data_IF_375788069372
#
_entry.id   IF_375788069372
#
_cell.length_a   1.000
_cell.length_b   1.000
_cell.length_c   1.000
_cell.angle_alpha   90.00
_cell.angle_beta   90.00
_cell.angle_gamma   90.00
#
_symmetry.space_group_name_H-M   'P 1'
#
loop_
_entity.id
_entity.type
_entity.pdbx_description
1 polymer ?
#
# COMPACT_ATOMS: atom_id res chain seq x y z
N UNK A 1 19.48 -13.06 -22.91
CA UNK A 1 18.68 -14.25 -22.29
C UNK A 1 17.93 -13.40 -21.14
N UNK A 2 16.44 -13.51 -21.17
CA UNK A 2 15.52 -12.87 -20.73
C UNK A 2 15.76 -13.93 -19.77
N UNK A 3 15.98 -13.53 -18.10
CA UNK A 3 15.93 -14.80 -17.04
C UNK A 3 14.30 -15.23 -16.84
N UNK A 4 14.18 -16.30 -17.19
CA UNK A 4 13.39 -17.31 -17.25
C UNK A 4 12.14 -17.42 -16.04
N UNK A 5 12.64 -16.44 -15.12
CA UNK A 5 12.47 -16.40 -14.11
C UNK A 5 11.10 -14.85 -14.34
N UNK A 6 11.82 -13.96 -14.91
CA UNK A 6 11.04 -12.39 -14.70
C UNK A 6 9.97 -12.80 -16.02
N UNK A 7 10.02 -13.58 -16.63
CA UNK A 7 9.03 -13.99 -17.86
C UNK A 7 7.79 -14.40 -17.47
N UNK A 8 6.46 -13.66 -17.27
CA UNK A 8 5.24 -14.66 -16.63
C UNK A 8 4.62 -14.82 -17.97
N UNK A 9 5.09 -14.70 -19.22
CA UNK A 9 4.10 -15.36 -20.37
C UNK A 9 4.18 -16.74 -20.68
N UNK A 10 5.03 -17.67 -19.83
CA UNK A 10 5.47 -19.18 -19.86
C UNK A 10 5.37 -19.30 -18.54
N UNK A 11 5.14 -20.52 -18.35
CA UNK A 11 5.07 -22.14 -17.18
C UNK A 11 4.24 -21.86 -17.21
N UNK A 12 4.38 -22.57 -15.36
CA UNK A 12 3.09 -22.62 -14.21
C UNK A 12 2.74 -21.21 -13.63
N UNK A 13 1.92 -20.68 -13.76
CA UNK A 13 1.11 -19.64 -13.01
C UNK A 13 0.99 -19.59 -11.65
N UNK A 14 0.98 -20.79 -10.98
CA UNK A 14 0.97 -20.57 -9.81
C UNK A 14 2.03 -20.52 -8.65
N UNK A 15 3.24 -21.18 -9.49
CA UNK A 15 4.46 -20.95 -9.38
C UNK A 15 5.06 -19.95 -8.99
N UNK A 16 5.29 -19.22 -10.61
CA UNK A 16 5.32 -17.79 -10.81
C UNK A 16 5.24 -16.65 -9.87
N UNK A 17 3.53 -16.44 -10.00
CA UNK A 17 3.06 -15.62 -9.10
C UNK A 17 3.32 -15.78 -7.94
N UNK A 18 3.52 -16.88 -7.20
CA UNK A 18 3.45 -17.00 -5.93
C UNK A 18 5.11 -16.83 -5.41
N UNK A 19 6.27 -17.23 -6.06
CA UNK A 19 7.73 -17.15 -6.25
C UNK A 19 7.68 -15.60 -6.06
N UNK A 20 7.12 -14.62 -7.27
CA UNK A 20 6.66 -13.27 -7.49
C UNK A 20 6.37 -12.27 -6.23
N UNK A 21 5.43 -12.84 -5.68
CA UNK A 21 4.45 -12.23 -4.51
C UNK A 21 4.98 -12.66 -2.86
N UNK A 22 5.83 -13.46 -2.67
CA UNK A 22 6.57 -13.75 -1.85
C UNK A 22 7.48 -12.70 -0.78
N UNK A 23 8.34 -12.25 -2.16
CA UNK A 23 9.17 -11.13 -1.97
C UNK A 23 8.72 -9.55 -1.84
N UNK A 24 7.54 -9.51 -2.66
CA UNK A 24 6.84 -8.48 -2.29
C UNK A 24 6.00 -8.46 -1.24
N UNK A 25 5.38 -9.48 -0.82
CA UNK A 25 4.97 -9.31 0.91
C UNK A 25 6.36 -9.47 2.07
N UNK A 26 7.57 -10.13 1.81
CA UNK A 26 8.74 -9.69 2.45
C UNK A 26 8.90 -8.32 2.83
N UNK A 27 8.75 -7.66 1.85
CA UNK A 27 9.28 -5.95 1.69
C UNK A 27 7.91 -5.63 2.50
N UNK A 28 6.93 -5.65 2.54
CA UNK A 28 5.44 -4.93 3.16
C UNK A 28 5.75 -5.15 4.71
N UNK A 29 6.16 -6.54 5.16
CA UNK A 29 6.42 -7.01 6.24
C UNK A 29 7.60 -6.24 6.78
N UNK A 30 8.47 -6.00 6.53
CA UNK A 30 9.68 -5.57 6.60
C UNK A 30 9.18 -3.97 6.58
N UNK A 31 8.70 -3.23 5.69
CA UNK A 31 8.20 -2.02 5.79
C UNK A 31 7.09 -1.84 7.60
N UNK A 32 6.23 -2.41 7.77
CA UNK A 32 5.58 -2.66 8.78
C UNK A 32 6.46 -2.79 10.06
N UNK A 33 6.97 -4.09 9.86
CA UNK A 33 7.75 -3.77 11.11
C UNK A 33 8.50 -2.80 11.77
N UNK A 34 9.90 -2.34 10.78
CA UNK A 34 10.69 -1.09 11.04
C UNK A 34 9.51 0.14 11.46
N UNK A 35 8.43 0.71 10.97
CA UNK A 35 7.69 1.39 11.55
C UNK A 35 7.26 1.37 12.82
N UNK A 36 6.85 -0.04 13.59
CA UNK A 36 7.06 -0.75 14.57
C UNK A 36 7.83 -0.52 15.44
N UNK A 37 9.42 -0.55 15.03
CA UNK A 37 10.67 -0.71 15.61
C UNK A 37 10.49 0.80 16.34
N UNK A 38 10.01 1.91 15.18
CA UNK A 38 10.51 3.16 15.52
C UNK A 38 9.63 3.72 16.48
N UNK A 39 8.64 3.29 16.89
CA UNK A 39 7.17 3.49 18.00
C UNK A 39 7.97 3.04 18.95
N UNK A 40 8.60 1.67 19.16
CA UNK A 40 9.33 0.58 20.39
C UNK A 40 10.36 1.72 20.62
N UNK A 41 11.50 2.25 19.94
CA UNK A 41 12.83 2.40 20.43
C UNK A 41 12.45 4.31 20.73
N UNK A 42 11.39 4.61 20.41
CA UNK A 42 10.98 6.25 20.92
C UNK A 42 10.06 5.98 22.21
N UNK A 43 9.31 5.12 22.17
CA UNK A 43 8.51 4.33 23.22
C UNK A 43 9.28 4.40 24.67
N UNK A 44 10.43 3.97 24.33
CA UNK A 44 11.41 3.28 25.51
C UNK A 44 12.63 4.59 25.96
N UNK A 45 12.77 5.24 25.15
CA UNK A 45 14.08 6.08 25.30
C UNK A 45 13.58 7.30 25.16
N UNK A 46 12.52 8.27 24.68
CA UNK A 46 12.05 9.43 24.04
C UNK A 46 11.17 9.61 24.87
N UNK A 47 10.45 10.78 24.94
CA UNK A 47 9.74 10.72 26.05
C UNK A 47 8.28 10.69 25.35
N UNK A 48 7.29 11.39 26.58
CA UNK A 48 5.67 10.72 25.84
C UNK A 48 4.87 11.30 25.12
N UNK A 49 5.46 13.07 24.71
CA UNK A 49 5.21 14.05 23.82
C UNK A 49 5.86 12.86 22.74
N UNK A 50 7.19 13.01 22.42
CA UNK A 50 7.62 12.14 21.69
C UNK A 50 7.24 11.13 20.73
N UNK A 51 6.56 10.15 21.82
CA UNK A 51 6.52 9.07 21.37
C UNK A 51 4.42 9.69 20.23
N UNK A 52 4.07 10.05 21.07
CA UNK A 52 2.89 10.76 20.76
C UNK A 52 3.02 11.31 19.16
N UNK A 53 4.14 12.31 18.62
CA UNK A 53 4.69 13.29 17.94
C UNK A 53 5.00 12.23 16.79
N UNK A 54 5.77 10.76 17.05
CA UNK A 54 6.26 10.05 15.97
C UNK A 54 4.82 8.96 16.18
N UNK A 55 4.06 9.09 16.60
CA UNK A 55 2.44 8.39 16.24
C UNK A 55 2.16 9.02 15.04
N UNK A 56 1.66 10.00 15.48
CA UNK A 56 0.53 11.11 14.68
C UNK A 56 1.72 11.62 13.76
N UNK A 57 2.85 11.94 13.11
CA UNK A 57 3.42 11.94 12.06
C UNK A 57 4.23 11.18 11.42
N UNK A 58 4.29 9.70 11.72
CA UNK A 58 4.00 8.48 10.91
C UNK A 58 2.62 8.35 10.21
N UNK A 59 1.76 8.55 10.72
CA UNK A 59 0.07 8.60 10.37
C UNK A 59 0.05 9.90 8.92
N UNK A 60 0.82 10.98 8.86
CA UNK A 60 0.84 11.49 7.65
C UNK A 60 1.64 11.31 7.00
N UNK A 61 2.75 10.63 7.68
CA UNK A 61 3.81 9.71 6.44
C UNK A 61 3.11 8.79 5.69
N UNK A 62 2.85 7.93 6.14
CA UNK A 62 2.40 6.67 5.60
C UNK A 62 0.87 7.00 4.31
N UNK A 63 -0.20 8.37 4.83
CA UNK A 63 -0.51 8.62 3.57
C UNK A 63 -0.02 8.94 2.66
N UNK A 64 0.73 9.56 3.01
CA UNK A 64 1.54 10.42 1.73
C UNK A 64 2.25 8.77 0.68
N UNK A 65 2.85 8.42 1.28
CA UNK A 65 3.46 7.07 1.29
C UNK A 65 2.40 6.12 0.17
N UNK A 66 1.31 5.92 0.86
CA UNK A 66 0.20 5.12 0.19
C UNK A 66 -0.27 5.08 -1.28
N UNK A 67 -0.48 6.60 -1.15
CA UNK A 67 -0.97 7.99 -2.42
C UNK A 67 0.21 7.50 -3.71
N UNK A 68 1.27 7.59 -3.13
CA UNK A 68 2.53 7.54 -3.89
C UNK A 68 2.89 6.00 -4.72
N UNK A 69 2.57 5.08 -3.56
CA UNK A 69 2.81 3.65 -4.49
C UNK A 69 1.55 3.13 -5.06
N UNK A 70 0.23 3.83 -4.51
CA UNK A 70 -0.59 3.73 -6.12
C UNK A 70 -0.10 4.17 -6.91
N UNK A 71 -0.09 5.46 -6.63
CA UNK A 71 0.63 5.94 -8.21
C UNK A 71 1.39 5.96 -9.19
N UNK A 72 2.47 4.80 -8.10
CA UNK A 72 3.57 4.11 -8.85
C UNK A 72 3.64 2.63 -9.77
N UNK A 73 2.08 2.58 -9.03
CA UNK A 73 1.42 1.36 -9.74
C UNK A 73 1.25 1.62 -11.48
N UNK A 74 0.90 2.75 -12.20
CA UNK A 74 1.19 3.05 -13.08
C UNK A 74 2.12 2.70 -13.87
N UNK A 75 3.46 3.11 -13.19
CA UNK A 75 4.78 3.01 -13.79
C UNK A 75 4.78 1.38 -14.04
N UNK A 76 4.62 0.08 -12.69
CA UNK A 76 4.66 -0.91 -13.05
C UNK A 76 4.06 -1.42 -13.61
N UNK A 77 2.76 -1.06 -13.79
CA UNK A 77 1.45 -1.60 -15.29
C UNK A 77 2.19 -1.51 -16.36
N UNK A 78 2.29 -0.36 -17.05
CA UNK A 78 2.94 0.16 -18.31
C UNK A 78 4.28 -0.71 -18.91
N UNK A 79 5.72 -0.91 -17.53
CA UNK A 79 6.34 -1.31 -17.91
C UNK A 79 6.76 -3.09 -18.25
N UNK A 80 6.00 -3.85 -17.32
CA UNK A 80 5.41 -4.74 -17.56
C UNK A 80 4.42 -4.84 -18.62
N UNK A 81 3.94 -4.12 -19.54
CA UNK A 81 3.14 -4.10 -20.45
C UNK A 81 3.72 -3.82 -21.74
N UNK A 82 4.38 -3.10 -21.42
CA UNK A 82 5.79 -3.35 -22.81
C UNK A 82 6.96 -4.37 -22.71
N UNK A 83 7.27 -5.61 -22.07
CA UNK A 83 8.01 -6.14 -21.57
C UNK A 83 6.94 -7.72 -22.19
N UNK A 84 5.87 -7.17 -22.29
CA UNK A 84 4.79 -8.61 -22.94
C UNK A 84 4.59 -8.06 -24.37
N UNK A 85 4.74 -7.46 -24.76
CA UNK A 85 4.75 -6.49 -26.00
C UNK A 85 6.26 -6.95 -26.64
N UNK A 86 7.27 -7.19 -26.24
CA UNK A 86 8.51 -7.12 -26.58
C UNK A 86 8.74 -5.75 -27.45
N UNK A 87 8.42 -4.80 -26.47
CA UNK A 87 8.74 -2.98 -26.96
C UNK A 87 9.83 -2.85 -25.37
N UNK A 88 11.00 -3.73 -25.27
CA UNK A 88 11.85 -3.01 -24.33
C UNK A 88 12.58 -1.57 -24.49
N UNK A 89 12.71 -0.70 -25.91
CA UNK A 89 13.06 0.15 -26.22
C UNK A 89 11.84 1.34 -25.59
N UNK A 90 10.98 1.18 -25.09
CA UNK A 90 10.17 1.94 -24.36
C UNK A 90 10.20 2.52 -23.42
N UNK A 91 10.60 1.43 -22.59
CA UNK A 91 10.90 1.36 -20.58
C UNK A 91 12.09 3.02 -20.40
N UNK A 92 12.66 2.98 -21.42
CA UNK A 92 13.89 3.98 -21.14
C UNK A 92 12.91 5.63 -20.68
N UNK A 93 12.05 5.78 -22.00
CA UNK A 93 11.15 6.74 -22.32
C UNK A 93 10.04 7.05 -21.30
N UNK A 94 9.80 5.76 -20.42
CA UNK A 94 8.52 5.32 -19.44
C UNK A 94 9.65 5.87 -17.94
N UNK A 95 10.60 5.52 -17.20
CA UNK A 95 11.56 5.37 -16.54
C UNK A 95 11.81 7.24 -16.62
N UNK A 96 12.65 7.66 -17.30
CA UNK A 96 13.15 9.01 -17.81
C UNK A 96 11.64 10.29 -17.75
N UNK A 97 10.35 9.72 -18.21
CA UNK A 97 9.55 10.85 -18.07
C UNK A 97 8.84 10.09 -16.56
N UNK A 98 8.63 9.38 -15.70
CA UNK A 98 8.12 9.32 -14.66
C UNK A 98 9.36 10.08 -13.22
N UNK A 99 10.69 9.92 -13.62
CA UNK A 99 11.94 10.33 -13.50
C UNK A 99 11.38 12.15 -12.93
N UNK A 100 10.67 12.60 -14.10
CA UNK A 100 10.43 13.99 -14.13
C UNK A 100 8.85 14.62 -13.44
N UNK A 101 8.01 13.54 -13.42
CA UNK A 101 6.88 13.51 -12.97
C UNK A 101 7.07 13.60 -11.09
N UNK A 102 7.78 12.55 -11.12
CA UNK A 102 7.91 12.10 -9.54
C UNK A 102 8.82 12.94 -8.73
N UNK A 103 9.73 13.71 -9.82
CA UNK A 103 10.06 14.66 -8.64
C UNK A 103 9.96 15.83 -8.54
N UNK A 104 8.61 16.32 -9.50
CA UNK A 104 7.91 17.17 -9.43
C UNK A 104 6.87 17.10 -8.34
N UNK A 105 6.15 15.77 -8.37
CA UNK A 105 5.24 15.24 -6.97
C UNK A 105 6.38 15.52 -5.59
N UNK A 106 7.19 15.11 -5.90
CA UNK A 106 7.91 15.50 -4.33
C UNK A 106 8.64 16.91 -4.19
N UNK A 107 8.55 17.80 -5.17
CA UNK A 107 8.40 19.35 -4.77
C UNK A 107 7.18 19.97 -4.29
N UNK A 108 6.30 19.25 -4.68
CA UNK A 108 4.54 19.61 -4.46
C UNK A 108 4.51 19.80 -2.74
N UNK A 109 5.19 17.44 -2.27
CA UNK A 109 4.78 17.42 -1.28
C UNK A 109 5.83 18.13 -0.18
N UNK A 110 6.91 18.33 -0.22
CA UNK A 110 8.11 19.11 -0.08
C UNK A 110 7.60 20.48 0.18
N UNK A 111 6.75 21.25 -0.40
CA UNK A 111 6.36 22.64 0.01
C UNK A 111 5.39 21.87 1.10
N UNK A 112 4.25 20.98 0.71
CA UNK A 112 3.41 20.91 1.73
C UNK A 112 3.51 20.33 3.09
N UNK A 113 4.41 19.17 3.24
CA UNK A 113 4.81 19.01 3.96
C UNK A 113 6.10 19.77 5.09
N UNK A 114 6.79 20.72 4.33
CA UNK A 114 7.45 21.59 5.26
C UNK A 114 6.59 22.81 5.83
N UNK A 115 5.99 23.29 4.39
CA UNK A 115 5.41 25.04 4.74
C UNK A 115 4.61 24.75 5.56
N UNK A 116 3.56 23.64 5.50
CA UNK A 116 2.51 23.24 6.51
C UNK A 116 2.19 22.35 7.55
N UNK A 117 3.69 22.13 7.81
CA UNK A 117 3.84 21.33 9.45
C UNK A 117 3.24 21.34 10.28
N UNK A 118 2.99 22.63 10.77
CA UNK A 118 2.48 22.72 11.85
C UNK A 118 0.75 23.10 11.41
N UNK A 119 0.04 23.01 10.47
CA UNK A 119 -1.21 23.16 10.46
C UNK A 119 -1.59 21.81 10.09
N UNK A 120 -0.40 20.85 9.60
CA UNK A 120 -0.79 19.33 9.75
C UNK A 120 -1.17 19.17 10.78
N UNK A 121 -0.20 19.05 12.10
CA UNK A 121 -0.03 18.81 13.08
C UNK A 121 -1.28 19.07 13.87
N UNK A 122 -2.24 19.84 13.58
CA UNK A 122 -3.09 20.68 14.34
C UNK A 122 -4.16 20.15 13.72
N UNK A 123 -4.37 20.09 12.48
CA UNK A 123 -5.46 18.53 11.63
C UNK A 123 -5.37 17.43 12.48
N UNK A 124 -4.25 16.56 12.44
CA UNK A 124 -4.30 15.57 13.04
C UNK A 124 -4.27 15.22 13.98
N UNK A 125 -4.97 16.69 15.09
CA UNK A 125 -5.31 16.80 16.46
C UNK A 125 -4.19 16.22 17.53
N UNK A 126 -3.11 16.53 17.05
CA UNK A 126 -2.14 16.32 18.05
C UNK A 126 -2.20 17.02 19.60
N UNK A 127 -1.83 16.05 20.52
CA UNK A 127 -2.27 16.75 21.44
C UNK A 127 -0.98 18.13 21.82
N UNK A 128 -1.54 19.20 22.46
CA UNK A 128 -0.82 20.59 22.92
C UNK A 128 0.53 20.31 22.65
N UNK A 129 0.82 19.71 23.86
CA UNK A 129 2.35 18.72 23.92
C UNK A 129 2.97 18.60 22.64
N UNK A 130 2.73 18.01 21.98
CA UNK A 130 3.38 17.42 21.24
C UNK A 130 3.05 17.34 19.50
N UNK A 131 2.47 18.79 19.60
CA UNK A 131 1.92 19.85 18.12
C UNK A 131 3.60 20.10 17.55
N UNK A 132 4.26 20.81 18.20
CA UNK A 132 5.79 20.95 17.70
C UNK A 132 6.72 19.98 17.34
N UNK A 133 6.39 18.75 18.19
CA UNK A 133 7.23 17.77 17.88
C UNK A 133 6.56 17.13 16.50
N UNK A 134 5.56 16.79 16.96
CA UNK A 134 5.06 16.15 15.56
C UNK A 134 5.06 17.56 14.00
N UNK A 135 5.08 18.85 14.44
CA UNK A 135 5.41 19.38 13.20
C UNK A 135 6.78 19.22 12.69
N UNK A 136 8.04 19.05 14.18
CA UNK A 136 9.35 18.81 13.86
C UNK A 136 9.58 17.33 12.68
N UNK A 137 9.11 16.71 13.09
CA UNK A 137 8.48 15.20 12.91
C UNK A 137 8.20 15.24 11.10
N UNK A 138 7.10 15.95 10.83
CA UNK A 138 6.31 16.04 9.69
C UNK A 138 7.49 16.79 8.96
N UNK A 139 7.94 17.69 9.18
CA UNK A 139 9.07 18.77 8.49
C UNK A 139 10.39 18.08 8.59
N UNK A 140 11.16 17.18 9.12
CA UNK A 140 12.00 16.53 8.59
C UNK A 140 11.94 15.26 7.87
N UNK A 141 10.67 14.72 7.89
CA UNK A 141 10.00 13.63 6.75
C UNK A 141 9.91 14.38 5.48
N UNK A 142 9.33 15.50 5.50
CA UNK A 142 9.03 16.41 3.98
C UNK A 142 10.14 16.92 3.82
N UNK A 143 11.53 17.46 4.62
CA UNK A 143 12.71 17.74 3.91
C UNK A 143 13.35 16.59 2.98
N UNK A 144 13.31 14.96 3.74
CA UNK A 144 13.78 13.89 2.95
C UNK A 144 12.50 12.87 1.71
N UNK A 145 11.29 13.54 1.16
CA UNK A 145 10.53 13.15 0.62
C UNK A 145 10.84 12.98 -0.79
N UNK A 146 11.81 13.58 -1.30
CA UNK A 146 12.58 12.80 -2.73
C UNK A 146 12.92 11.65 -2.44
N UNK A 147 13.52 11.09 -1.42
CA UNK A 147 13.77 9.76 -1.21
C UNK A 147 12.94 8.57 -1.04
N UNK A 148 12.00 9.36 -0.30
CA UNK A 148 10.64 8.47 -0.08
C UNK A 148 10.10 8.17 -1.30
N UNK A 149 9.86 9.29 -2.28
CA UNK A 149 9.27 8.93 -3.43
C UNK A 149 9.97 8.24 -4.15
N UNK A 150 11.28 8.76 -4.39
CA UNK A 150 12.04 7.93 -5.33
C UNK A 150 12.50 6.54 -5.04
N UNK A 151 12.58 6.02 -3.85
CA UNK A 151 12.48 4.84 -3.44
C UNK A 151 11.18 3.30 -4.54
N UNK A 152 10.05 4.80 -3.90
CA UNK A 152 8.34 4.28 -4.23
C UNK A 152 8.47 3.69 -5.85
N UNK A 153 9.17 4.81 -6.72
CA UNK A 153 9.57 4.96 -7.99
C UNK A 153 10.36 3.76 -8.42
N UNK A 154 11.67 3.91 -7.84
CA UNK A 154 12.30 2.42 -8.11
C UNK A 154 12.09 0.91 -7.77
N UNK A 155 11.30 0.69 -7.08
CA UNK A 155 10.35 -0.25 -6.53
C UNK A 155 9.15 -0.91 -7.66
N UNK A 156 8.98 0.37 -7.91
CA UNK A 156 7.74 -0.03 -8.79
C UNK A 156 8.34 -0.16 -10.20
N UNK A 157 9.65 0.39 -10.86
CA UNK A 157 10.23 0.09 -11.76
C UNK A 157 10.63 -1.53 -11.88
N UNK A 158 11.34 -2.15 -11.19
CA UNK A 158 11.81 -3.34 -10.49
C UNK A 158 10.77 -4.33 -10.99
N UNK A 159 9.60 -3.98 -9.72
CA UNK A 159 8.29 -4.66 -9.70
C UNK A 159 7.29 -4.91 -11.48
N UNK A 160 7.84 -3.52 -12.08
CA UNK A 160 7.65 -3.93 -13.40
C UNK A 160 8.33 -4.68 -14.35
N UNK A 161 9.40 -4.49 -14.02
CA UNK A 161 10.75 -5.79 -14.81
C UNK A 161 10.37 -7.10 -13.61
N UNK A 162 9.49 -7.35 -13.13
CA UNK A 162 9.52 -8.98 -13.29
C UNK A 162 10.36 -9.14 -12.29
N UNK A 163 10.73 -8.04 -11.54
CA UNK A 163 11.66 -8.44 -9.83
C UNK A 163 11.52 -7.95 -8.72
N UNK A 164 11.22 -8.83 -8.13
CA UNK A 164 10.05 -8.24 -6.89
C UNK A 164 11.25 -8.41 -5.45
N UNK A 165 12.53 -8.96 -6.01
CA UNK A 165 13.51 -9.77 -5.16
C UNK A 165 14.36 -8.41 -4.70
N UNK A 166 14.44 -7.36 -5.74
CA UNK A 166 15.66 -6.21 -5.76
C UNK A 166 14.62 -5.44 -4.90
N UNK A 167 13.59 -4.83 -5.33
CA UNK A 167 12.54 -4.14 -3.50
C UNK A 167 12.90 -4.88 -1.89
N UNK A 168 12.95 -5.45 -2.23
CA UNK A 168 12.69 -6.26 -0.95
C UNK A 168 14.25 -5.97 -0.57
N UNK A 169 15.12 -5.94 -0.96
CA UNK A 169 16.93 -5.93 -0.69
C UNK A 169 16.73 -4.03 -0.40
N UNK A 170 15.92 -3.39 -1.29
CA UNK A 170 15.70 -2.34 -0.70
C UNK A 170 15.30 -1.56 0.99
N UNK A 171 14.17 -2.48 0.59
CA UNK A 171 13.74 -2.55 1.94
C UNK A 171 14.33 -3.29 3.35
N UNK A 172 15.20 -4.23 3.19
CA UNK A 172 15.80 -4.81 4.04
C UNK A 172 16.94 -3.94 4.47
N UNK A 173 18.18 -3.33 3.66
CA UNK A 173 18.36 -2.00 3.63
C UNK A 173 18.40 -0.72 4.81
N UNK A 174 16.94 -0.64 3.97
CA UNK A 174 16.16 0.38 5.03
C UNK A 174 16.20 0.48 5.72
N UNK A 175 15.49 -1.13 6.37
CA UNK A 175 14.95 -1.60 7.64
C UNK A 175 16.36 -1.52 9.20
N UNK A 176 16.93 -2.23 8.43
CA UNK A 176 18.52 -2.35 9.14
C UNK A 176 19.33 -0.59 9.75
N UNK A 177 19.12 0.39 8.63
CA UNK A 177 19.45 1.56 8.92
C UNK A 177 18.92 2.21 9.74
N UNK A 178 18.14 2.12 9.31
CA UNK A 178 16.51 3.11 10.47
C UNK A 178 16.97 2.41 11.75
N UNK A 179 16.94 1.04 11.89
CA UNK A 179 16.86 0.28 13.06
C UNK A 179 18.85 0.71 13.74
N UNK A 180 19.38 0.99 13.47
CA UNK A 180 20.61 1.38 13.83
C UNK A 180 20.46 3.24 13.97
N UNK A 181 19.57 3.91 12.95
CA UNK A 181 19.37 5.21 13.21
C UNK A 181 19.05 5.29 14.72
N UNK A 182 17.88 4.79 14.54
CA UNK A 182 16.81 4.91 15.94
C UNK A 182 17.88 4.69 17.37
N UNK A 183 18.45 3.33 17.40
CA UNK A 183 19.18 3.04 18.51
C UNK A 183 20.34 3.97 18.73
N UNK A 184 21.25 4.71 17.73
CA UNK A 184 21.77 5.71 17.91
C UNK A 184 21.47 7.18 17.85
N UNK A 185 20.41 7.68 17.15
CA UNK A 185 19.79 8.86 17.24
C UNK A 185 19.12 8.83 18.68
N UNK A 186 18.05 8.58 18.92
CA UNK A 186 17.16 8.57 19.96
C UNK A 186 17.46 7.77 21.17
N UNK A 187 17.78 6.93 21.11
CA UNK A 187 18.44 6.13 22.44
C UNK A 187 19.46 6.53 23.06
N UNK A 188 20.88 6.95 22.10
CA UNK A 188 22.34 7.28 22.31
C UNK A 188 22.27 8.57 22.55
N UNK A 189 22.05 9.76 21.36
CA UNK A 189 21.34 11.06 21.14
C UNK A 189 20.83 12.14 21.73
N UNK A 190 19.45 10.88 22.17
CA UNK A 190 18.24 11.71 22.78
C UNK A 190 17.72 12.86 22.14
N UNK A 191 17.47 12.36 20.81
CA UNK A 191 17.12 13.28 19.98
C UNK A 191 15.59 12.72 19.55
N UNK A 192 15.09 12.22 20.36
CA UNK A 192 13.73 11.88 20.93
C UNK A 192 12.57 11.95 19.34
N UNK A 193 11.80 12.58 18.78
CA UNK A 193 11.31 12.46 17.71
C UNK A 193 12.02 13.17 16.46
N UNK A 194 12.46 13.69 16.69
CA UNK A 194 13.42 14.12 15.62
C UNK A 194 14.23 13.05 15.21
N UNK A 195 14.95 12.34 16.41
CA UNK A 195 16.05 11.21 15.78
C UNK A 195 15.24 10.81 14.84
N UNK A 196 13.77 9.78 15.53
CA UNK A 196 13.41 8.81 14.54
C UNK A 196 13.23 9.48 13.31
N UNK A 197 12.66 10.66 12.94
CA UNK A 197 12.41 11.40 11.88
C UNK A 197 13.48 11.40 10.74
N UNK A 198 14.64 11.50 11.20
CA UNK A 198 16.14 11.37 10.50
C UNK A 198 16.75 10.36 10.15
N UNK A 199 16.47 9.15 11.07
CA UNK A 199 16.59 7.48 11.04
C UNK A 199 15.96 7.32 9.80
N UNK A 200 14.24 7.63 9.85
CA UNK A 200 13.66 7.11 8.85
C UNK A 200 14.32 8.01 7.56
N UNK A 201 14.60 8.94 7.28
CA UNK A 201 15.05 9.87 5.80
C UNK A 201 16.77 9.14 5.14
N UNK A 202 16.99 9.02 6.58
CA UNK A 202 18.61 8.08 5.84
C UNK A 202 19.03 7.40 5.50
N UNK A 203 17.49 6.31 6.45
CA UNK A 203 17.23 5.07 5.82
C UNK A 203 17.13 4.90 4.58
N UNK A 204 16.18 5.65 4.35
CA UNK A 204 15.49 6.26 3.01
C UNK A 204 16.59 6.44 1.68
N UNK A 205 16.75 7.54 2.34
CA UNK A 205 18.28 8.01 1.04
C UNK A 205 18.77 6.76 0.89
N UNK A 206 19.79 5.92 1.53
CA UNK A 206 21.13 5.15 1.51
C UNK A 206 20.24 3.82 0.82
N UNK A 207 19.13 3.60 0.59
CA UNK A 207 18.39 2.34 0.40
C UNK A 207 18.17 3.33 -1.44
N UNK A 208 17.97 3.94 -1.75
CA UNK A 208 17.79 5.01 -3.21
C UNK A 208 19.14 4.22 -3.30
N UNK A 209 20.08 5.15 -3.10
CA UNK A 209 21.63 5.06 -3.46
C UNK A 209 21.82 3.34 -3.97
N UNK A 210 21.48 2.58 -2.75
CA UNK A 210 21.72 1.13 -3.13
C UNK A 210 21.05 0.58 -4.60
N UNK A 211 19.24 1.18 -4.31
CA UNK A 211 18.51 0.60 -5.29
C UNK A 211 19.03 1.50 -7.11
N UNK A 212 19.74 2.61 -7.26
CA UNK A 212 20.58 2.96 -8.35
C UNK A 212 21.32 2.54 -8.89
N UNK A 213 22.34 1.61 -7.69
CA UNK A 213 23.85 1.07 -7.84
C UNK A 213 23.31 -0.44 -8.49
N UNK A 214 21.92 -1.05 -8.03
CA UNK A 214 21.53 -1.93 -8.49
C UNK A 214 21.04 -2.04 -9.97
N UNK A 215 20.36 -1.00 -10.32
CA UNK A 215 19.70 -0.61 -11.55
C UNK A 215 20.64 -0.37 -12.51
N UNK A 216 21.77 0.41 -12.05
CA UNK A 216 22.74 0.34 -12.98
C UNK A 216 24.17 -0.65 -13.34
N UNK A 217 23.74 -1.78 -12.39
CA UNK A 217 24.45 -3.16 -12.51
C UNK A 217 24.09 -3.84 -13.09
N UNK A 218 23.03 -3.69 -13.29
CA UNK A 218 21.48 -4.44 -13.60
C UNK A 218 21.67 -4.93 -15.44
N UNK A 219 22.45 -5.84 -15.90
CA UNK A 219 22.13 -5.87 -17.89
C UNK A 219 20.58 -5.93 -18.30
N UNK A 220 20.16 -4.86 -18.02
CA UNK A 220 18.83 -4.12 -18.75
C UNK A 220 18.18 -4.68 -20.21
N UNK A 221 17.61 -5.03 -20.33
CA UNK A 221 16.80 -5.68 -21.92
C UNK A 221 16.70 -3.73 -22.56
N UNK A 222 17.00 -2.80 -22.00
CA UNK A 222 16.86 -1.49 -22.73
C UNK A 222 18.07 -0.71 -22.19
N UNK A 223 18.05 0.45 -22.93
CA UNK A 223 19.15 1.52 -22.26
C UNK A 223 18.27 2.72 -22.02
N UNK A 224 18.93 3.54 -20.81
CA UNK A 224 18.38 4.89 -20.52
C UNK A 224 19.12 5.58 -20.74
N UNK A 225 18.56 6.51 -21.78
CA UNK A 225 19.50 7.70 -22.04
C UNK A 225 19.32 9.25 -21.61
N UNK A 226 20.13 10.33 -21.75
CA UNK A 226 19.79 11.51 -21.42
C UNK A 226 18.97 12.22 -22.42
N UNK A 227 18.19 11.61 -23.46
CA UNK A 227 16.62 12.31 -24.36
C UNK A 227 15.46 11.82 -22.92
N UNK A 228 15.74 10.71 -22.66
CA UNK A 228 14.53 9.69 -22.03
C UNK A 228 14.02 11.39 -21.10
N UNK A 229 14.98 11.69 -20.46
CA UNK A 229 14.66 12.64 -19.10
C UNK A 229 13.93 13.92 -19.36
N UNK A 230 12.62 13.81 -19.89
CA UNK A 230 11.55 15.37 -20.71
C UNK A 230 10.55 14.85 -20.31
N UNK A 231 9.51 15.71 -20.22
CA UNK A 231 7.79 15.39 -20.32
C UNK A 231 7.70 14.74 -21.96
N UNK A 232 7.36 13.52 -21.87
CA UNK A 232 6.99 12.68 -23.17
C UNK A 232 5.80 12.30 -22.95
N UNK A 233 5.03 11.06 -24.38
CA UNK A 233 3.88 10.59 -24.18
C UNK A 233 3.90 9.60 -22.97
N UNK A 234 4.95 8.81 -22.58
CA UNK A 234 4.94 8.23 -21.83
C UNK A 234 4.52 8.73 -20.43
N UNK A 235 4.31 9.93 -19.87
CA UNK A 235 3.90 10.40 -18.94
C UNK A 235 2.33 10.45 -19.07
N UNK A 236 1.70 10.69 -20.01
CA UNK A 236 0.13 10.72 -20.02
C UNK A 236 -0.52 9.16 -19.93
N UNK A 237 0.14 8.46 -20.30
CA UNK A 237 -0.25 6.86 -20.08
C UNK A 237 -0.13 6.56 -19.01
N UNK A 238 1.23 6.84 -18.31
CA UNK A 238 1.42 6.40 -16.81
C UNK A 238 0.27 7.15 -15.95
N UNK A 239 0.01 8.23 -16.04
CA UNK A 239 -0.33 9.23 -15.20
C UNK A 239 -2.36 8.64 -15.08
N UNK A 240 -2.39 8.52 -16.54
CA UNK A 240 -3.84 8.20 -16.93
C UNK A 240 -4.00 6.51 -15.87
N UNK A 241 -3.28 5.40 -15.79
CA UNK A 241 -2.89 4.30 -15.40
C UNK A 241 -3.13 4.72 -13.37
N UNK A 242 -1.91 5.67 -13.16
CA UNK A 242 -1.81 6.24 -11.14
C UNK A 242 -2.43 6.52 -10.84
N UNK A 243 -2.94 8.30 -11.70
CA UNK A 243 -4.03 9.10 -10.77
C UNK A 243 -5.33 8.64 -10.01
N UNK A 244 -6.01 7.76 -11.15
CA UNK A 244 -7.02 7.38 -10.66
C UNK A 244 -6.40 6.13 -9.07
N UNK A 245 -5.66 5.60 -9.20
CA UNK A 245 -5.59 4.84 -7.84
C UNK A 245 -5.20 5.47 -6.63
N UNK A 246 -4.26 6.51 -7.12
CA UNK A 246 -3.32 7.55 -6.21
C UNK A 246 -5.00 8.33 -5.28
N UNK A 247 -5.99 8.92 -6.33
CA UNK A 247 -6.88 9.30 -6.04
C UNK A 247 -7.90 8.35 -4.82
N UNK A 248 -8.24 7.56 -5.18
CA UNK A 248 -8.45 6.12 -4.88
C UNK A 248 -8.08 6.03 -3.56
N UNK A 249 -6.87 5.97 -3.21
CA UNK A 249 -6.18 5.77 -2.16
C UNK A 249 -6.25 6.60 -1.42
N UNK A 250 -6.19 8.31 -1.37
CA UNK A 250 -6.05 9.37 -1.08
C UNK A 250 -7.64 9.62 0.06
N UNK A 251 -8.68 8.67 -0.94
CA UNK A 251 -10.14 9.19 -0.27
C UNK A 251 -10.43 7.77 0.42
N UNK A 252 -9.59 6.58 0.44
CA UNK A 252 -10.02 5.66 1.17
C UNK A 252 -9.30 5.79 2.48
N UNK A 253 -8.01 6.48 2.64
CA UNK A 253 -7.04 6.66 3.97
C UNK A 253 -8.23 7.70 4.59
N UNK A 254 -9.05 8.62 3.87
CA UNK A 254 -9.78 9.85 4.39
C UNK A 254 -11.12 9.11 5.62
N UNK A 255 -11.59 8.02 4.63
CA UNK A 255 -12.52 7.79 5.24
C UNK A 255 -12.32 6.64 6.42
N UNK A 256 -10.98 6.07 6.35
CA UNK A 256 -11.05 5.02 7.69
C UNK A 256 -10.61 6.20 8.99
N UNK A 257 -10.29 7.33 8.83
CA UNK A 257 -10.40 8.26 9.55
C UNK A 257 -11.60 8.71 10.45
N UNK A 258 -12.65 8.91 8.94
CA UNK A 258 -14.04 9.15 9.32
C UNK A 258 -14.64 7.99 10.50
N UNK A 259 -14.47 6.59 10.07
CA UNK A 259 -14.86 5.30 10.82
C UNK A 259 -14.03 5.49 12.04
N UNK A 260 -13.04 6.30 12.59
CA UNK A 260 -12.34 5.90 13.98
C UNK A 260 -12.96 7.08 14.30
N UNK A 261 -13.58 8.80 13.83
CA UNK A 261 -14.30 9.57 14.35
C UNK A 261 -15.89 8.88 14.66
N UNK A 262 -16.38 8.09 14.28
CA UNK A 262 -17.37 7.23 14.39
C UNK A 262 -17.39 6.00 15.44
N UNK A 263 -16.02 5.04 16.00
CA UNK A 263 -16.18 4.42 17.34
C UNK A 263 -15.50 5.49 18.20
N UNK A 264 -14.96 6.73 18.20
CA UNK A 264 -14.67 7.28 18.97
C UNK A 264 -15.97 7.98 19.83
N UNK A 265 -17.23 8.18 19.57
CA UNK A 265 -18.23 7.68 20.07
C UNK A 265 -18.45 7.44 21.01
N UNK A 266 -18.23 5.90 20.83
CA UNK A 266 -18.84 4.71 21.52
C UNK A 266 -18.09 4.69 23.03
N UNK A 267 -16.59 5.56 23.33
CA UNK A 267 -16.38 5.57 24.60
C UNK A 267 -14.84 5.30 24.78
N UNK A 268 -14.22 5.52 25.69
CA UNK A 268 -12.52 5.66 25.69
C UNK A 268 -12.09 3.48 25.00
N UNK A 269 -12.78 2.65 26.11
CA UNK A 269 -12.48 1.38 25.30
C UNK A 269 -12.74 0.80 24.14
N UNK A 270 -13.86 1.61 23.82
CA UNK A 270 -14.17 1.16 22.35
C UNK A 270 -13.03 1.67 21.06
N UNK A 271 -12.94 2.99 21.78
CA UNK A 271 -11.67 3.69 20.63
C UNK A 271 -10.30 2.98 20.95
N UNK A 272 -9.99 2.48 21.73
CA UNK A 272 -8.57 2.27 22.10
C UNK A 272 -8.70 0.71 21.54
N UNK A 273 -9.83 -0.09 21.83
CA UNK A 273 -9.98 -1.36 20.99
C UNK A 273 -10.26 -1.95 19.50
N UNK A 274 -10.76 -0.55 18.95
CA UNK A 274 -10.12 -0.29 17.87
C UNK A 274 -8.94 0.15 17.53
N UNK A 275 -8.56 1.27 18.14
CA UNK A 275 -6.53 0.98 17.25
C UNK A 275 -6.55 -0.03 17.52
N UNK A 276 -6.37 -0.96 18.41
CA UNK A 276 -5.79 -2.46 19.03
C UNK A 276 -5.80 -3.57 17.58
N UNK A 277 -7.34 -3.73 17.08
CA UNK A 277 -8.11 -4.30 15.97
C UNK A 277 -7.47 -3.81 15.03
N UNK A 278 -7.14 -2.47 14.70
CA UNK A 278 -6.61 -1.59 13.45
C UNK A 278 -5.09 -2.07 12.85
N UNK A 279 -4.17 -2.23 13.98
CA UNK A 279 -2.97 -2.93 13.71
C UNK A 279 -2.96 -4.45 13.37
N UNK A 280 -3.55 -4.88 13.92
CA UNK A 280 -4.25 -6.79 13.33
C UNK A 280 -4.61 -6.52 12.24
N UNK A 281 -5.72 -5.94 11.97
CA UNK A 281 -6.27 -5.57 10.28
C UNK A 281 -5.04 -5.44 9.21
N UNK A 282 -3.96 -4.51 10.22
CA UNK A 282 -2.93 -4.15 8.73
C UNK A 282 -2.07 -5.07 8.32
N UNK A 283 -1.91 -5.60 9.57
CA UNK A 283 -1.06 -7.22 9.24
C UNK A 283 -1.67 -8.17 7.94
N UNK A 284 -2.69 -8.31 8.49
CA UNK A 284 -3.95 -9.50 8.14
C UNK A 284 -4.07 -8.94 6.37
N UNK A 285 -3.78 -7.81 5.89
CA UNK A 285 -4.03 -6.94 4.68
C UNK A 285 -2.78 -6.91 3.93
N UNK A 286 -1.55 -7.42 4.69
CA UNK A 286 -0.31 -7.33 3.71
C UNK A 286 -0.52 -8.54 2.71
N UNK A 287 -1.25 -9.43 3.21
CA UNK A 287 -1.33 -10.34 1.77
C UNK A 287 -2.23 -10.46 0.63
N UNK A 288 -3.14 -9.68 0.76
CA UNK A 288 -4.14 -9.45 -0.05
C UNK A 288 -3.52 -8.16 -1.02
N UNK A 289 -2.98 -7.28 -0.35
CA UNK A 289 -1.82 -6.09 -1.25
C UNK A 289 -1.01 -6.79 -1.78
N UNK A 290 0.00 -7.56 -1.06
CA UNK A 290 1.16 -8.13 -2.39
C UNK A 290 0.72 -8.70 -3.23
N UNK A 291 -0.67 -9.75 -3.37
CA UNK A 291 -1.22 -9.98 -4.19
C UNK A 291 -1.74 -9.76 -5.33
N UNK A 292 -2.19 -8.42 -4.61
CA UNK A 292 -2.58 -7.69 -5.90
C UNK A 292 -1.81 -6.55 -6.74
N UNK A 293 -0.39 -6.54 -6.08
CA UNK A 293 0.51 -5.45 -6.50
C UNK A 293 1.07 -6.52 -7.73
N UNK A 294 1.26 -7.82 -7.42
CA UNK A 294 1.92 -8.73 -8.14
C UNK A 294 0.78 -9.18 -9.39
N UNK A 295 -0.28 -9.43 -8.74
CA UNK A 295 -1.16 -9.37 -10.03
C UNK A 295 -1.11 -8.38 -11.33
N UNK A 296 -1.35 -7.36 -10.64
CA UNK A 296 -0.97 -6.03 -11.68
C UNK A 296 -0.34 -6.38 -12.61
N UNK A 297 1.12 -6.79 -12.24
CA UNK A 297 2.38 -6.89 -13.21
C UNK A 297 1.91 -8.13 -13.79
N UNK A 298 1.55 -9.53 -13.39
CA UNK A 298 1.84 -10.70 -14.07
C UNK A 298 0.53 -10.50 -14.78
N UNK A 299 -0.35 -9.66 -14.55
CA UNK A 299 -1.70 -9.73 -15.71
C UNK A 299 -0.83 -8.98 -17.22
N UNK A 300 -0.72 -7.57 -16.42
CA UNK A 300 -0.19 -5.96 -17.79
C UNK A 300 0.86 -7.04 -18.85
N UNK A 301 1.71 -8.00 -18.42
CA UNK A 301 2.68 -8.91 -19.37
C UNK A 301 1.73 -9.61 -19.90
N UNK A 302 1.21 -10.58 -19.21
CA UNK A 302 0.66 -11.35 -20.00
C UNK A 302 -0.59 -10.83 -21.01
N UNK A 303 -1.23 -9.49 -21.12
CA UNK A 303 -1.99 -8.80 -21.54
C UNK A 303 -1.05 -8.01 -22.76
N UNK A 304 -0.11 -7.22 -22.67
CA UNK A 304 1.00 -7.13 -23.11
C UNK A 304 1.21 -8.24 -24.54
N UNK A 305 2.02 -9.31 -24.10
CA UNK A 305 1.82 -10.78 -24.89
C UNK A 305 0.74 -11.57 -25.78
N UNK A 306 -0.97 -10.98 -25.82
CA UNK A 306 -1.26 -10.98 -26.15
C UNK A 306 -2.30 -12.64 -25.72
N UNK A 307 -1.71 -12.80 -24.74
CA UNK A 307 -2.28 -13.69 -23.78
C UNK A 307 -3.30 -13.56 -23.00
N UNK A 308 -4.36 -12.63 -22.73
CA UNK A 308 -5.77 -12.64 -22.43
C UNK A 308 -6.17 -13.81 -21.08
N UNK A 309 -6.38 -15.07 -21.67
CA UNK A 309 -6.54 -16.22 -21.45
C UNK A 309 -6.11 -16.71 -20.06
N UNK A 310 -4.35 -16.88 -20.54
CA UNK A 310 -3.55 -16.58 -19.52
C UNK A 310 -3.96 -15.68 -18.04
N UNK A 311 -3.74 -14.45 -18.44
CA UNK A 311 -4.05 -13.09 -17.55
C UNK A 311 -5.21 -13.70 -16.90
N UNK A 312 -6.35 -14.17 -17.33
CA UNK A 312 -7.72 -14.42 -16.84
C UNK A 312 -7.64 -15.58 -15.70
N UNK A 313 -6.40 -16.67 -16.12
CA UNK A 313 -6.44 -17.83 -15.43
C UNK A 313 -5.11 -17.56 -14.20
N UNK A 314 -4.67 -16.11 -14.15
CA UNK A 314 -3.41 -16.16 -12.87
C UNK A 314 -4.42 -15.39 -12.13
N UNK A 315 -6.18 -14.64 -12.45
CA UNK A 315 -6.56 -14.04 -11.53
C UNK A 315 -7.39 -15.16 -10.96
N UNK A 316 -8.09 -16.19 -11.13
CA UNK A 316 -8.41 -17.04 -10.45
C UNK A 316 -7.46 -18.03 -9.83
N UNK A 317 -6.06 -18.29 -10.12
CA UNK A 317 -5.13 -18.81 -9.10
C UNK A 317 -5.05 -17.82 -8.08
N UNK A 318 -4.66 -16.34 -8.31
CA UNK A 318 -5.09 -15.77 -7.25
C UNK A 318 -5.95 -15.64 -6.00
N UNK A 319 -6.89 -15.57 -6.66
CA UNK A 319 -8.20 -15.72 -5.73
C UNK A 319 -8.53 -17.04 -4.92
N UNK A 320 -7.87 -18.18 -5.42
CA UNK A 320 -7.64 -19.49 -4.89
C UNK A 320 -6.36 -19.18 -3.82
N UNK A 321 -4.90 -18.70 -3.81
CA UNK A 321 -3.88 -18.71 -3.06
C UNK A 321 -4.13 -17.59 -2.11
N UNK A 322 -5.02 -16.54 -2.34
CA UNK A 322 -5.59 -16.03 -1.19
C UNK A 322 -6.65 -15.93 -0.35
N UNK A 323 -7.19 -17.28 -0.94
CA UNK A 323 -8.83 -17.47 -0.01
C UNK A 323 -8.00 -18.53 0.61
N UNK A 324 -6.67 -19.52 0.50
CA UNK A 324 -6.64 -20.80 1.22
C UNK A 324 -5.70 -19.47 2.07
N UNK A 325 -5.16 -18.71 2.50
CA UNK A 325 -4.52 -17.47 3.13
C UNK A 325 -6.11 -17.10 4.18
N UNK A 326 -6.92 -16.27 3.73
CA UNK A 326 -7.61 -15.48 4.10
C UNK A 326 -8.45 -16.36 5.22
N UNK A 327 -8.41 -18.28 4.76
CA UNK A 327 -9.49 -18.39 5.56
C UNK A 327 -8.36 -19.24 6.46
N UNK A 328 -6.94 -19.27 7.28
CA UNK A 328 -6.16 -19.43 7.97
C UNK A 328 -6.49 -17.91 8.85
N UNK A 329 -6.43 -17.01 8.16
CA UNK A 329 -6.33 -15.66 9.19
C UNK A 329 -7.75 -15.55 9.73
N UNK A 330 -8.79 -15.96 8.84
CA UNK A 330 -10.51 -16.07 9.50
C UNK A 330 -10.21 -16.71 10.85
N UNK A 331 -9.63 -18.26 10.67
CA UNK A 331 -9.89 -18.92 11.31
C UNK A 331 -9.20 -18.44 12.84
N UNK A 332 -7.92 -17.92 12.45
CA UNK A 332 -6.57 -17.45 13.83
C UNK A 332 -7.89 -16.21 14.28
N UNK A 333 -8.30 -15.15 13.90
CA UNK A 333 -9.09 -14.15 14.36
C UNK A 333 -10.31 -14.28 15.21
N UNK A 334 -11.06 -15.66 14.68
CA UNK A 334 -12.26 -15.97 15.36
C UNK A 334 -11.89 -16.86 16.25
N UNK A 335 -11.23 -17.87 16.32
CA UNK A 335 -10.36 -18.79 17.86
C UNK A 335 -9.52 -18.22 18.50
N UNK A 336 -8.45 -16.80 18.26
CA UNK A 336 -7.13 -16.92 19.09
C UNK A 336 -7.59 -15.30 18.73
N UNK A 337 -8.82 -14.16 18.53
CA UNK A 337 -8.38 -12.84 18.01
C UNK A 337 -8.48 -12.00 19.44
N UNK A 338 -8.65 -12.27 20.57
CA UNK A 338 -8.74 -12.42 22.20
C UNK A 338 -6.97 -12.03 22.27
N UNK A 339 -6.51 -13.17 22.23
CA UNK A 339 -4.90 -13.55 22.25
C UNK A 339 -4.14 -12.21 21.36
N UNK A 340 -4.71 -12.04 20.02
CA UNK A 340 -4.05 -11.12 19.22
C UNK A 340 -3.75 -9.93 19.44
N UNK A 341 -4.73 -9.04 20.12
CA UNK A 341 -5.14 -8.05 20.74
C UNK A 341 -4.57 -7.98 21.98
N UNK A 342 -4.09 -9.37 22.99
CA UNK A 342 -3.74 -9.20 24.09
C UNK A 342 -2.09 -9.10 23.70
N UNK A 343 -1.46 -9.17 22.44
CA UNK A 343 0.06 -8.56 22.53
C UNK A 343 -0.10 -7.16 22.29
N UNK A 344 -0.94 -6.05 22.29
CA UNK A 344 -1.04 -5.06 21.66
C UNK A 344 -1.99 -4.01 23.27
N UNK A 345 -2.11 -4.89 24.02
CA UNK A 345 -2.71 -4.53 25.73
C UNK A 345 -2.74 -5.45 26.31
N UNK A 346 -2.76 -4.95 27.79
CA UNK A 346 -2.69 -6.20 29.00
C UNK A 346 -4.37 -5.70 29.44
N UNK A 347 -4.88 -4.46 28.87
CA UNK A 347 -6.16 -4.14 29.56
C UNK A 347 -7.22 -5.00 29.01
N UNK A 348 -8.25 -5.74 30.00
CA UNK A 348 -9.26 -6.54 29.70
C UNK A 348 -10.43 -5.78 28.67
N UNK A 349 -10.99 -4.48 28.66
CA UNK A 349 -12.04 -4.14 28.18
C UNK A 349 -11.63 -3.79 26.86
N UNK A 350 -10.00 -3.21 26.85
CA UNK A 350 -9.48 -3.16 25.36
C UNK A 350 -9.53 -4.18 24.61
N UNK A 351 -9.01 -5.33 25.55
CA UNK A 351 -8.64 -6.77 24.54
C UNK A 351 -10.05 -6.80 23.98
N UNK A 352 -11.27 -6.92 24.95
CA UNK A 352 -12.67 -7.33 24.87
C UNK A 352 -13.09 -6.43 23.33
N UNK A 353 -13.06 -5.28 23.58
CA UNK A 353 -13.84 -4.11 22.14
C UNK A 353 -12.48 -4.77 20.79
N UNK A 354 -11.04 -4.62 20.78
CA UNK A 354 -10.62 -5.08 19.97
C UNK A 354 -10.91 -6.88 18.93
N UNK A 355 -11.16 -6.82 19.96
CA UNK A 355 -11.94 -8.97 19.78
C UNK A 355 -13.02 -8.69 18.86
N UNK A 356 -13.84 -7.93 19.48
CA UNK A 356 -15.09 -7.51 19.03
C UNK A 356 -15.56 -7.09 17.99
N UNK A 357 -14.46 -6.08 17.50
CA UNK A 357 -14.15 -5.54 16.26
C UNK A 357 -13.52 -6.61 15.24
N UNK A 358 -12.78 -7.41 15.44
CA UNK A 358 -12.24 -8.33 15.04
C UNK A 358 -12.84 -9.73 14.17
N UNK A 359 -14.24 -9.98 15.27
CA UNK A 359 -15.06 -10.84 14.88
C UNK A 359 -15.90 -9.91 13.74
N UNK A 360 -16.46 -9.32 13.87
CA UNK A 360 -17.55 -8.65 13.14
C UNK A 360 -16.45 -8.23 11.78
N UNK A 361 -15.05 -7.96 11.44
CA UNK A 361 -13.93 -7.86 10.25
C UNK A 361 -13.84 -9.26 10.11
N UNK A 362 -13.68 -10.24 10.79
CA UNK A 362 -13.32 -11.84 10.20
C UNK A 362 -13.35 -12.23 8.70
N UNK A 363 -14.71 -11.88 8.07
CA UNK A 363 -15.21 -12.41 7.31
C UNK A 363 -14.86 -11.50 5.82
N UNK A 364 -13.97 -10.15 6.09
CA UNK A 364 -13.39 -9.60 5.43
C UNK A 364 -11.94 -10.27 4.56
N UNK A 365 -11.59 -11.02 5.56
CA UNK A 365 -9.76 -11.83 5.34
C UNK A 365 -10.58 -12.69 3.90
N UNK A 366 -11.88 -13.11 3.80
CA UNK A 366 -12.10 -14.08 2.84
C UNK A 366 -12.63 -13.11 1.39
N UNK A 367 -12.89 -12.06 1.52
CA UNK A 367 -13.94 -11.53 0.60
C UNK A 367 -12.73 -10.42 -0.26
N UNK A 368 -11.95 -9.90 0.95
CA UNK A 368 -10.75 -9.20 0.22
C UNK A 368 -9.68 -10.19 -0.72
N UNK A 369 -9.70 -11.15 -0.12
CA UNK A 369 -8.80 -12.30 -1.22
C UNK A 369 -9.09 -11.93 -2.80
N UNK A 370 -10.56 -12.38 -2.53
CA UNK A 370 -11.72 -12.26 -4.02
C UNK A 370 -10.96 -10.64 -4.80
N UNK A 371 -11.69 -9.56 -3.99
CA UNK A 371 -11.48 -8.19 -4.19
C UNK A 371 -10.78 -7.80 -5.21
N UNK A 372 -9.44 -7.70 -4.05
CA UNK A 372 -7.68 -7.85 -4.40
C UNK A 372 -7.72 -8.15 -5.59
N UNK A 373 -7.43 -9.68 -6.22
CA UNK A 373 -7.17 -10.31 -7.14
C UNK A 373 -7.65 -9.73 -8.49
N UNK A 374 -8.97 -9.50 -8.22
CA UNK A 374 -9.50 -8.77 -9.36
C UNK A 374 -9.82 -6.95 -9.39
N UNK A 375 -9.01 -6.58 -8.30
CA UNK A 375 -8.40 -5.09 -8.57
C UNK A 375 -6.70 -4.98 -9.23
N UNK A 376 -6.22 -6.63 -9.57
CA UNK A 376 -5.36 -6.49 -9.41
C UNK A 376 -5.09 -6.77 -10.95
N UNK A 377 -6.43 -7.59 -11.47
CA UNK A 377 -6.15 -8.32 -12.84
C UNK A 377 -6.79 -6.79 -13.69
N UNK A 378 -7.76 -6.00 -13.27
CA UNK A 378 -8.22 -4.75 -13.70
C UNK A 378 -7.30 -3.40 -14.08
N UNK A 379 -6.52 -3.92 -12.50
CA UNK A 379 -5.19 -2.88 -13.02
C UNK A 379 -3.61 -3.35 -14.11
N UNK A 380 -3.84 -4.26 -14.20
CA UNK A 380 -2.83 -5.21 -15.13
C UNK A 380 -3.67 -4.78 -16.71
N UNK A 381 -5.45 -4.70 -16.67
CA UNK A 381 -5.75 -4.50 -18.12
C UNK A 381 -5.85 -3.03 -18.32
N UNK A 382 -5.28 -1.95 -17.37
CA UNK A 382 -5.56 -0.39 -17.38
C UNK A 382 -7.03 0.12 -17.63
N UNK A 383 -7.91 -0.55 -16.37
CA UNK A 383 -9.05 -0.31 -16.06
C UNK A 383 -9.13 0.20 -15.24
N UNK A 384 -7.65 1.41 -14.54
CA UNK A 384 -7.91 1.17 -13.40
C UNK A 384 -9.30 3.07 -12.86
N UNK A 385 -9.60 3.05 -13.73
CA UNK A 385 -10.78 4.10 -13.54
C UNK A 385 -12.16 3.27 -13.30
N UNK A 386 -12.10 1.98 -13.70
CA UNK A 386 -13.32 1.34 -13.12
C UNK A 386 -13.03 1.13 -11.82
N UNK A 387 -11.18 1.06 -11.28
CA UNK A 387 -11.08 0.22 -9.85
C UNK A 387 -11.52 1.19 -8.95
N UNK A 388 -10.85 2.73 -9.38
CA UNK A 388 -11.50 4.32 -8.94
C UNK A 388 -12.92 4.34 -8.24
N UNK A 389 -13.54 3.70 -9.26
CA UNK A 389 -15.39 4.20 -9.67
C UNK A 389 -15.71 3.24 -8.41
N UNK A 390 -15.80 1.69 -8.69
CA UNK A 390 -16.15 0.68 -7.46
C UNK A 390 -15.58 1.00 -6.26
N UNK A 391 -14.36 1.53 -6.18
CA UNK A 391 -13.55 1.48 -4.76
C UNK A 391 -14.54 2.77 -4.01
N UNK A 392 -14.68 3.89 -4.90
CA UNK A 392 -15.44 4.79 -4.44
C UNK A 392 -16.52 4.70 -3.80
N UNK A 393 -17.12 4.29 -4.89
CA UNK A 393 -18.86 3.47 -4.39
C UNK A 393 -18.33 2.23 -3.19
N UNK A 394 -17.94 1.73 -3.13
CA UNK A 394 -17.54 0.37 -1.79
C UNK A 394 -17.33 1.79 -0.79
N UNK A 395 -16.37 2.55 -0.83
CA UNK A 395 -16.03 3.19 0.64
C UNK A 395 -16.81 4.10 0.80
N UNK A 396 -17.74 5.19 -0.17
CA UNK A 396 -17.90 6.65 0.46
C UNK A 396 -19.63 5.97 0.50
N UNK A 397 -20.22 5.50 -0.70
CA UNK A 397 -21.36 5.13 -0.38
C UNK A 397 -22.25 3.66 0.33
N UNK A 398 -21.04 3.05 0.57
CA UNK A 398 -21.75 1.67 1.35
C UNK A 398 -20.65 1.18 2.87
N UNK A 399 -19.79 1.59 2.71
CA UNK A 399 -18.84 1.06 3.76
C UNK A 399 -19.15 2.26 5.10
N UNK A 400 -18.90 3.84 4.55
CA UNK A 400 -19.04 4.82 5.71
C UNK A 400 -20.60 5.04 5.86
N UNK A 401 -21.77 4.78 5.04
CA UNK A 401 -22.72 5.01 5.44
C UNK A 401 -23.03 3.50 6.53
N UNK A 402 -22.80 2.57 6.14
CA UNK A 402 -23.32 1.29 6.89
C UNK A 402 -22.34 1.52 8.05
N UNK A 403 -21.17 2.00 8.36
CA UNK A 403 -20.61 1.86 9.90
C UNK A 403 -21.01 3.34 10.77
N UNK A 404 -21.35 4.32 9.60
CA UNK A 404 -22.53 5.38 10.64
C UNK A 404 -23.54 5.07 11.17
N UNK A 405 -24.49 4.30 10.12
CA UNK A 405 -25.52 3.84 10.82
C UNK A 405 -25.16 2.89 12.01
N UNK A 406 -24.76 1.81 12.32
CA UNK A 406 -24.39 1.12 13.48
C UNK A 406 -23.30 1.75 14.33
N UNK A 407 -22.97 2.48 14.36
CA UNK A 407 -22.55 3.94 15.20
C UNK A 407 -23.10 4.43 16.08
N UNK A 408 -24.59 4.85 15.80
CA UNK A 408 -25.25 5.48 16.36
C UNK A 408 -26.59 4.21 16.72
N UNK A 409 -26.83 3.23 16.37
CA UNK A 409 -28.17 2.65 16.72
C UNK A 409 -28.00 2.37 18.35
N UNK A 410 -29.28 2.27 19.40
CA UNK A 410 -28.97 2.59 20.94
C UNK A 410 -28.16 0.58 21.07
N UNK A 411 -28.26 -0.10 20.76
CA UNK A 411 -27.36 -1.17 20.68
C UNK A 411 -25.84 -1.59 19.86
N UNK A 412 -25.26 0.46 19.65
CA UNK A 412 -24.30 0.36 18.92
C UNK A 412 -23.03 -0.59 19.34
N UNK A 413 -22.40 -1.66 18.35
CA UNK A 413 -21.00 -2.56 19.33
C UNK A 413 -20.30 -2.47 18.06
N UNK A 414 -18.70 -2.55 18.37
CA UNK A 414 -17.61 -2.65 17.26
C UNK A 414 -17.89 -4.14 16.53
N UNK A 415 -18.88 -4.98 16.89
CA UNK A 415 -18.67 -6.46 15.74
C UNK A 415 -19.77 -5.71 15.18
N UNK A 416 -20.95 -5.09 15.27
CA UNK A 416 -21.86 -4.29 13.99
C UNK A 416 -21.05 -3.56 13.25
N UNK A 417 -20.16 -2.05 13.63
CA UNK A 417 -19.08 -1.86 12.89
C UNK A 417 -18.23 -2.51 12.19
N UNK A 418 -17.49 -3.47 12.55
CA UNK A 418 -16.73 -4.09 11.85
C UNK A 418 -17.41 -4.84 10.74
N UNK A 419 -18.70 -5.36 10.56
CA UNK A 419 -19.86 -5.62 9.70
C UNK A 419 -19.34 -4.65 8.27
N UNK A 420 -19.49 -3.25 8.25
CA UNK A 420 -19.30 -2.70 7.53
C UNK A 420 -17.98 -3.09 6.52
N UNK A 421 -17.17 -3.53 6.80
CA UNK A 421 -16.33 -3.86 6.08
C UNK A 421 -16.45 -5.13 4.87
N UNK A 422 -16.80 -6.00 5.44
CA UNK A 422 -16.84 -7.32 4.54
C UNK A 422 -18.30 -7.26 3.88
N UNK A 423 -19.42 -6.41 4.20
CA UNK A 423 -20.72 -5.88 3.26
C UNK A 423 -19.68 -5.27 2.45
N UNK A 424 -19.70 -4.12 2.38
CA UNK A 424 -18.73 -2.89 1.76
C UNK A 424 -18.06 -3.89 0.32
N UNK A 425 -16.96 -5.01 0.73
CA UNK A 425 -15.96 -5.71 0.13
C UNK A 425 -16.94 -6.34 -0.76
N UNK A 426 -17.92 -6.79 -0.40
CA UNK A 426 -18.73 -8.07 -1.40
C UNK A 426 -19.52 -7.02 -1.94
N UNK A 427 -20.34 -5.86 -2.10
CA UNK A 427 -20.87 -5.57 -3.09
C UNK A 427 -19.30 -4.57 -3.83
N UNK A 428 -18.60 -4.62 -3.83
CA UNK A 428 -17.45 -4.04 -4.54
C UNK A 428 -16.88 -5.43 -5.43
N UNK A 429 -17.24 -6.68 -4.89
CA UNK A 429 -17.10 -7.97 -5.61
C UNK A 429 -18.02 -7.61 -6.62
N UNK A 430 -19.65 -7.64 -6.17
CA UNK A 430 -20.31 -7.61 -7.17
C UNK A 430 -20.34 -7.05 -8.17
N UNK A 431 -20.07 -5.84 -7.92
CA UNK A 431 -19.83 -4.64 -9.27
C UNK A 431 -18.58 -5.21 -10.40
N UNK A 432 -17.44 -5.71 -9.20
CA UNK A 432 -16.33 -6.10 -10.06
C UNK A 432 -16.72 -7.15 -11.22
N UNK A 433 -17.65 -8.05 -11.00
CA UNK A 433 -18.04 -9.23 -11.26
C UNK A 433 -18.86 -8.67 -12.73
N UNK A 434 -20.08 -7.68 -12.52
CA UNK A 434 -20.81 -6.98 -13.23
C UNK A 434 -19.96 -6.81 -14.25
N UNK A 435 -18.95 -5.72 -13.96
CA UNK A 435 -18.11 -5.10 -14.81
C UNK A 435 -17.17 -6.31 -15.91
N UNK A 436 -16.53 -7.11 -15.21
CA UNK A 436 -15.94 -8.36 -15.51
C UNK A 436 -16.93 -9.25 -16.84
N UNK A 437 -18.06 -9.37 -16.65
CA UNK A 437 -18.53 -9.85 -17.61
C UNK A 437 -18.66 -8.88 -18.60
N UNK A 438 -19.21 -7.81 -18.61
CA UNK A 438 -19.08 -6.41 -19.62
C UNK A 438 -18.13 -6.30 -20.32
N UNK A 439 -16.83 -6.23 -19.40
CA UNK A 439 -15.66 -6.02 -20.61
C UNK A 439 -15.39 -7.56 -20.98
N UNK A 440 -15.59 -8.63 -21.03
CA UNK A 440 -15.58 -9.36 -21.76
C UNK A 440 -16.16 -9.86 -22.82
N UNK A 441 -17.45 -9.13 -22.83
CA UNK A 441 -18.15 -9.75 -23.69
C UNK A 441 -17.87 -8.25 -25.01
N UNK A 442 -17.74 -7.47 -24.43
CA UNK A 442 -17.28 -6.09 -25.45
C UNK A 442 -15.80 -6.63 -26.12
N UNK A 443 -14.93 -7.12 -25.11
CA UNK A 443 -13.84 -7.93 -26.38
C UNK A 443 -13.90 -8.41 -26.74
N UNK A 444 -14.79 -9.87 -26.76
CA UNK A 444 -14.90 -10.84 -28.05
C UNK A 444 -15.75 -10.29 -28.84
N UNK A 445 -16.76 -9.47 -29.15
CA UNK A 445 -17.11 -8.52 -30.38
C UNK A 445 -16.17 -7.53 -31.01
N UNK A 446 -15.35 -6.91 -30.15
CA UNK A 446 -14.38 -6.17 -31.11
C UNK A 446 -13.37 -7.37 -31.66
N UNK A 447 -13.15 -8.38 -31.15
CA UNK A 447 -12.07 -9.41 -31.79
C UNK A 447 -12.87 -10.54 -32.81
N UNK A 448 -14.12 -10.24 -32.81
CA UNK A 448 -14.82 -11.19 -34.31
C UNK A 448 -15.62 -10.21 -34.78
N UNK A 449 -14.75 -9.15 -35.27
CA UNK A 449 -14.91 -7.78 -36.24
C UNK A 449 -13.89 -7.57 -37.20
N UNK A 450 -12.52 -7.89 -36.28
CA UNK A 450 -11.79 -7.78 -37.16
C UNK A 450 -11.10 -9.16 -37.76
#
# INVERSE_FOLDING_TARGET
MTNDKADFTQGNILKKLVAFMMPVLGALILQAAYGAVDLLVVGRFGSTSGLSAVSTGSQVLNLVTFVVIQFAMGITVLIARYLGEKRPEQIGSVIGGAAIVFTMISIVLFIVMVGFAHPISMLMQAPEEAVALTASYVRICGSGIFFIVAYNLLSAIFRGLGDSKSPLLFVLVACIVNVIGDLVLVAGLHMDAAGAAIATVSAQALSVVFAVVLLIKKKLPFTITKKDFRLNPQCRRFLKIGLPLALQEFLTQISFLALCAFVNRLGLEASSGYGVACKIVNFAMLVPSSLMQSMASFVSQNVGAGKPKRARKSMLTGIGVGLSVGCLVFILILLKGDVLAGFFSTDAGVIQKGFDYLKGFAPETLVTAVLFSMIGYFNGNNQTIWVMVQGLIQTLLVRLPMAYFMSIQPDASLTKIGLAAPVSTTVGIILNIGFFLYFTRVKKEIVSEE
#
